data_IF_218820618925
#
_entry.id   IF_218820618925
#
_cell.length_a   1.000
_cell.length_b   1.000
_cell.length_c   1.000
_cell.angle_alpha   90.00
_cell.angle_beta   90.00
_cell.angle_gamma   90.00
#
_symmetry.space_group_name_H-M   'P 1'
#
loop_
_entity.id
_entity.type
_entity.pdbx_description
1 polymer ?
#
# COMPACT_ATOMS: atom_id res chain seq x y z
N UNK A 1 43.10 4.54 -4.63
CA UNK A 1 42.33 5.32 -3.77
C UNK A 1 40.92 5.26 -4.52
N UNK A 2 40.23 4.47 -3.73
CA UNK A 2 38.93 4.31 -4.07
C UNK A 2 37.88 5.85 -3.82
N UNK A 3 37.42 6.31 -4.76
CA UNK A 3 37.00 7.66 -4.84
C UNK A 3 35.66 7.33 -3.76
N UNK A 4 35.66 7.99 -2.46
CA UNK A 4 34.49 7.68 -1.57
C UNK A 4 32.90 8.87 -2.00
N UNK A 5 32.79 8.38 -2.93
CA UNK A 5 31.18 8.91 -2.99
C UNK A 5 30.40 9.33 -2.19
N UNK A 6 30.30 10.66 -1.33
CA UNK A 6 29.73 11.03 -0.28
C UNK A 6 28.19 10.87 -0.49
N UNK A 7 27.47 9.98 -0.22
CA UNK A 7 25.88 9.74 -0.18
C UNK A 7 25.44 10.55 0.51
N UNK A 8 24.90 12.30 0.29
CA UNK A 8 24.46 12.71 0.72
C UNK A 8 23.33 12.59 1.95
N UNK A 9 23.10 12.31 3.29
CA UNK A 9 21.91 11.90 3.93
C UNK A 9 20.58 12.99 3.71
N UNK A 10 21.40 13.93 2.56
CA UNK A 10 19.82 15.06 2.42
C UNK A 10 19.54 15.25 0.68
N UNK A 11 18.13 15.03 0.62
CA UNK A 11 17.82 15.10 -0.52
C UNK A 11 16.60 16.01 -1.11
N UNK A 12 16.59 16.74 -1.89
CA UNK A 12 15.13 16.69 -2.44
C UNK A 12 14.10 16.10 -3.09
N UNK A 13 13.26 15.84 -2.78
CA UNK A 13 12.66 14.76 -3.20
C UNK A 13 11.29 14.74 -4.32
N UNK A 14 11.08 16.04 -4.76
CA UNK A 14 10.48 16.49 -5.69
C UNK A 14 9.92 18.68 -5.24
N UNK A 15 8.83 18.36 -5.68
CA UNK A 15 8.38 19.66 -6.30
C UNK A 15 6.38 19.70 -5.63
N UNK A 16 5.56 20.94 -5.43
CA UNK A 16 4.20 20.33 -5.44
C UNK A 16 3.36 19.91 -6.51
N UNK A 17 2.51 19.36 -6.46
CA UNK A 17 1.68 18.77 -7.72
C UNK A 17 0.06 18.78 -7.80
N UNK A 18 -0.31 20.09 -8.23
CA UNK A 18 -2.27 20.00 -7.80
C UNK A 18 -2.68 19.05 -8.09
N UNK A 19 -3.59 18.72 -7.03
CA UNK A 19 -4.09 16.74 -7.14
C UNK A 19 -5.43 17.18 -6.79
N UNK A 20 -5.97 18.60 -6.67
CA UNK A 20 -7.25 18.96 -6.63
C UNK A 20 -7.26 20.39 -6.73
N UNK A 21 -8.22 20.69 -8.27
CA UNK A 21 -8.72 22.00 -8.49
C UNK A 21 -9.66 22.44 -8.71
N UNK A 22 -10.87 22.50 -7.39
CA UNK A 22 -12.22 22.76 -7.50
C UNK A 22 -12.45 24.59 -6.89
N UNK A 23 -13.34 24.34 -7.28
CA UNK A 23 -14.54 25.92 -6.86
C UNK A 23 -14.35 25.82 -5.53
N UNK A 24 -13.45 26.94 -4.69
CA UNK A 24 -13.26 26.93 -2.97
C UNK A 24 -12.81 25.91 -2.24
N UNK A 25 -11.86 25.07 -3.50
CA UNK A 25 -11.13 23.72 -2.72
C UNK A 25 -9.93 23.68 -3.61
N UNK A 26 -8.75 23.60 -3.15
CA UNK A 26 -7.56 23.40 -3.79
C UNK A 26 -6.59 22.44 -3.07
N UNK A 27 -5.58 21.48 -3.59
CA UNK A 27 -5.03 20.18 -2.56
C UNK A 27 -3.82 20.65 -3.49
N UNK A 28 -2.44 20.59 -2.86
CA UNK A 28 -0.92 20.70 -3.68
C UNK A 28 -0.29 19.83 -2.76
N UNK A 29 -0.10 18.58 -3.50
CA UNK A 29 0.54 17.52 -2.74
C UNK A 29 2.01 17.86 -2.90
N UNK A 30 2.49 18.14 -1.49
CA UNK A 30 4.36 18.15 -1.65
C UNK A 30 4.69 17.13 -1.35
N UNK A 31 4.27 16.01 -0.79
CA UNK A 31 5.41 14.68 -0.46
C UNK A 31 4.08 13.69 -0.69
N UNK A 32 4.49 12.77 -1.02
CA UNK A 32 3.11 11.44 -1.11
C UNK A 32 3.40 10.59 -2.84
N UNK A 33 2.19 9.71 -3.14
CA UNK A 33 2.10 8.85 -4.16
C UNK A 33 2.15 9.60 -5.36
N UNK A 34 1.82 10.78 -5.31
CA UNK A 34 2.01 11.58 -6.94
C UNK A 34 2.79 12.09 -6.91
N UNK A 35 3.39 13.13 -5.77
CA UNK A 35 4.42 14.36 -5.98
C UNK A 35 5.95 13.66 -5.89
N UNK A 36 6.11 12.90 -5.12
CA UNK A 36 7.19 12.38 -5.02
C UNK A 36 7.76 10.56 -4.99
N UNK A 37 6.24 10.10 -5.61
CA UNK A 37 6.42 8.41 -5.31
C UNK A 37 6.23 7.59 -4.40
N UNK A 38 6.16 8.12 -2.99
CA UNK A 38 6.35 7.65 -2.20
C UNK A 38 5.20 7.53 -1.06
N UNK A 39 5.03 6.14 -0.71
CA UNK A 39 3.27 5.75 -0.31
C UNK A 39 3.77 5.68 1.53
N UNK A 40 5.17 6.45 2.21
CA UNK A 40 4.91 6.43 3.50
C UNK A 40 4.12 7.76 4.37
N UNK A 41 4.29 8.54 3.32
CA UNK A 41 3.71 9.40 3.74
C UNK A 41 3.29 10.28 3.26
N UNK A 42 1.78 10.78 3.16
CA UNK A 42 1.01 12.52 2.04
C UNK A 42 1.41 14.02 3.02
N UNK A 43 2.23 14.61 2.56
CA UNK A 43 1.82 16.12 2.65
C UNK A 43 1.35 16.52 1.54
N UNK A 44 0.54 17.51 2.14
CA UNK A 44 -0.19 18.75 0.90
C UNK A 44 -0.50 20.00 2.22
N UNK A 45 -0.48 20.43 1.13
CA UNK A 45 -0.87 22.15 1.15
C UNK A 45 -2.51 22.17 0.70
N UNK A 46 -3.35 22.75 1.69
CA UNK A 46 -5.12 22.65 1.33
C UNK A 46 -5.19 24.17 1.05
N UNK A 47 -5.66 24.60 1.02
CA UNK A 47 -6.63 26.34 0.61
C UNK A 47 -7.93 25.96 0.25
N UNK A 48 -9.14 26.49 1.33
CA UNK A 48 -10.45 26.12 1.20
C UNK A 48 -11.15 27.60 1.86
N UNK A 49 -11.99 27.92 0.40
CA UNK A 49 -12.84 29.24 0.94
C UNK A 49 -13.87 29.34 1.75
N UNK A 50 -13.86 29.86 1.97
CA UNK A 50 -15.19 30.11 3.19
C UNK A 50 -16.45 30.08 2.20
N UNK A 51 -17.24 29.53 3.13
CA UNK A 51 -19.16 28.56 2.73
C UNK A 51 -18.47 27.27 2.29
N UNK A 52 -17.36 26.64 1.98
CA UNK A 52 -16.64 25.35 1.46
C UNK A 52 -16.88 24.31 2.60
N UNK A 53 -17.24 22.86 1.96
CA UNK A 53 -17.29 21.26 2.64
C UNK A 53 -17.03 20.81 1.85
N UNK A 54 -16.03 19.75 2.51
CA UNK A 54 -15.94 18.52 2.10
C UNK A 54 -17.36 17.80 2.31
N UNK A 55 -17.16 16.32 1.26
CA UNK A 55 -18.71 15.79 2.07
C UNK A 55 -18.37 14.98 3.78
N UNK A 56 -18.67 13.73 3.55
CA UNK A 56 -18.48 12.81 4.68
C UNK A 56 -17.53 11.93 3.68
N UNK A 57 -16.37 11.93 4.96
CA UNK A 57 -14.82 11.17 4.74
C UNK A 57 -14.69 10.29 5.63
N UNK A 58 -14.41 9.10 5.21
CA UNK A 58 -13.55 7.58 6.25
C UNK A 58 -11.92 7.41 5.80
N UNK A 59 -11.30 7.80 6.54
CA UNK A 59 -9.96 7.56 6.43
C UNK A 59 -9.51 6.08 6.86
N UNK A 60 -8.62 5.01 6.08
CA UNK A 60 -8.08 4.23 6.12
C UNK A 60 -6.54 3.96 6.55
N UNK A 61 -6.10 5.65 7.57
CA UNK A 61 -4.65 6.00 7.48
C UNK A 61 -5.25 6.80 8.52
N UNK A 62 -4.20 7.29 9.38
CA UNK A 62 -4.35 8.46 10.59
C UNK A 62 -3.61 9.60 10.09
N UNK A 63 -4.46 10.61 10.03
CA UNK A 63 -4.22 11.56 10.03
C UNK A 63 -4.13 13.27 10.76
N UNK A 64 -2.99 14.31 10.95
CA UNK A 64 -2.72 15.26 11.42
C UNK A 64 -2.98 16.42 10.59
N UNK A 65 -4.07 17.29 10.58
CA UNK A 65 -4.41 19.01 10.14
C UNK A 65 -3.92 19.39 10.80
N UNK A 66 -2.57 20.62 10.45
CA UNK A 66 -2.25 21.47 11.00
C UNK A 66 -2.39 22.63 10.33
N UNK A 67 -3.65 23.48 11.23
CA UNK A 67 -4.03 24.93 10.39
C UNK A 67 -3.11 25.55 10.67
N UNK A 68 -2.92 26.43 9.23
CA UNK A 68 -2.19 27.79 9.05
C UNK A 68 -2.86 29.01 9.50
N UNK A 69 -3.92 28.74 8.71
CA UNK A 69 -4.88 29.91 8.51
C UNK A 69 -6.46 29.93 8.74
N UNK A 70 -7.29 30.57 9.52
CA UNK A 70 -8.54 31.05 9.32
C UNK A 70 -9.17 29.79 10.20
N UNK A 71 -9.61 28.90 10.22
CA UNK A 71 -10.47 27.89 10.81
C UNK A 71 -11.39 26.65 10.36
N UNK A 72 -11.30 25.59 10.51
CA UNK A 72 -11.64 24.40 10.31
C UNK A 72 -13.12 24.07 11.53
N UNK A 73 -14.02 23.26 11.09
CA UNK A 73 -14.88 22.69 11.55
C UNK A 73 -15.59 21.34 10.89
N UNK A 74 -14.93 20.54 12.10
CA UNK A 74 -15.09 18.68 11.81
C UNK A 74 -16.42 18.37 12.13
N UNK A 75 -17.40 18.17 11.71
CA UNK A 75 -18.57 17.68 12.26
C UNK A 75 -18.30 15.73 12.22
N UNK A 76 -18.68 15.24 13.07
CA UNK A 76 -18.17 13.60 13.38
C UNK A 76 -19.81 13.34 13.86
N UNK A 77 -19.58 11.74 14.75
CA UNK A 77 -21.16 11.37 15.07
C UNK A 77 -21.27 11.83 15.96
N UNK A 78 -22.53 13.16 16.06
CA UNK A 78 -23.41 13.90 16.92
C UNK A 78 -22.36 14.81 17.76
N UNK A 79 -21.40 14.95 17.33
CA UNK A 79 -20.45 15.99 17.94
C UNK A 79 -19.52 16.92 16.92
N UNK A 80 -19.04 18.44 17.18
CA UNK A 80 -17.88 19.03 16.70
C UNK A 80 -16.86 19.66 17.20
N UNK A 81 -15.96 19.52 16.24
CA UNK A 81 -14.36 19.62 16.85
C UNK A 81 -14.41 21.17 16.15
N UNK A 82 -13.56 21.99 16.77
CA UNK A 82 -13.05 22.87 15.87
C UNK A 82 -11.42 23.75 16.14
N UNK A 83 -11.12 23.63 15.00
CA UNK A 83 -9.48 24.35 15.15
C UNK A 83 -9.48 25.29 14.30
N UNK A 84 -8.70 26.30 14.88
CA UNK A 84 -8.12 27.48 14.26
C UNK A 84 -6.40 27.75 14.12
N UNK A 85 -6.25 28.68 13.13
CA UNK A 85 -4.67 28.70 12.75
C UNK A 85 -3.93 28.53 14.27
N UNK A 86 -2.47 27.53 14.05
CA UNK A 86 -2.13 27.44 14.94
C UNK A 86 -2.09 26.10 16.00
N UNK A 87 -3.17 25.67 15.54
CA UNK A 87 -3.91 24.11 16.45
C UNK A 87 -3.53 22.94 15.18
N UNK A 88 -3.42 21.68 15.92
CA UNK A 88 -3.64 20.44 14.93
C UNK A 88 -4.25 19.52 15.54
N UNK A 89 -5.13 18.84 14.78
CA UNK A 89 -6.15 18.33 14.73
C UNK A 89 -5.87 16.57 14.19
N UNK A 90 -6.20 15.47 15.23
CA UNK A 90 -5.81 13.94 15.01
C UNK A 90 -7.07 13.81 14.64
N UNK A 91 -7.11 12.36 13.85
CA UNK A 91 -7.91 12.61 12.75
C UNK A 91 -7.89 10.32 13.16
N UNK A 92 -8.44 10.30 13.95
CA UNK A 92 -8.20 8.13 13.83
C UNK A 92 -8.31 8.02 12.88
N UNK A 93 -7.94 6.52 12.47
CA UNK A 93 -8.24 5.72 11.08
C UNK A 93 -9.38 4.96 12.13
N UNK A 94 -10.58 5.01 10.90
CA UNK A 94 -11.27 4.39 10.67
C UNK A 94 -12.77 5.76 11.33
N UNK A 95 -11.99 6.74 11.66
CA UNK A 95 -13.15 7.89 12.15
C UNK A 95 -14.11 8.08 11.02
N UNK A 96 -15.23 8.41 10.99
CA UNK A 96 -16.31 9.23 9.69
C UNK A 96 -16.32 10.58 10.12
N UNK A 97 -15.91 11.60 9.55
CA UNK A 97 -15.92 13.05 9.48
C UNK A 97 -16.15 13.89 8.35
N UNK A 98 -16.61 15.57 8.30
CA UNK A 98 -17.11 16.29 7.81
C UNK A 98 -16.02 17.41 7.70
N UNK A 99 -15.12 18.03 7.12
CA UNK A 99 -14.75 19.33 7.41
C UNK A 99 -15.27 20.03 6.37
N UNK A 100 -15.80 21.22 6.99
CA UNK A 100 -16.25 23.01 6.72
C UNK A 100 -15.42 24.10 6.99
N UNK A 101 -15.10 25.21 6.45
CA UNK A 101 -14.58 26.23 6.37
C UNK A 101 -15.59 27.82 6.83
N UNK A 102 -15.91 27.85 7.53
CA UNK A 102 -16.50 28.99 8.07
C UNK A 102 -16.00 30.33 7.78
N UNK A 103 -14.84 30.51 7.45
CA UNK A 103 -13.93 31.36 6.43
C UNK A 103 -12.69 30.77 5.83
N UNK A 104 -12.23 31.55 5.11
CA UNK A 104 -10.69 31.54 4.16
C UNK A 104 -10.03 30.35 5.60
N UNK A 105 -9.59 29.23 4.85
CA UNK A 105 -8.73 28.32 5.55
C UNK A 105 -7.42 27.90 4.66
N UNK A 106 -5.81 28.13 5.53
CA UNK A 106 -5.13 27.08 5.05
C UNK A 106 -4.26 26.27 5.62
N UNK A 107 -4.39 24.63 5.88
CA UNK A 107 -3.63 23.76 6.25
C UNK A 107 -2.87 22.99 5.71
N UNK A 108 -2.09 22.21 6.43
CA UNK A 108 -1.50 21.17 5.85
C UNK A 108 -2.31 19.63 6.57
N UNK A 109 -2.75 18.75 5.52
CA UNK A 109 -2.64 17.44 6.45
C UNK A 109 -1.84 16.78 6.04
N UNK A 110 -1.18 15.88 7.36
CA UNK A 110 -0.05 14.55 7.54
C UNK A 110 -0.57 13.48 7.28
N UNK A 111 -0.61 12.59 6.39
CA UNK A 111 -1.55 11.12 6.52
C UNK A 111 -0.50 9.98 6.52
N UNK A 112 -0.73 8.99 7.41
CA UNK A 112 0.58 7.94 7.51
C UNK A 112 -0.31 6.84 7.55
N UNK A 113 -0.20 5.96 6.50
CA UNK A 113 0.36 6.02 5.22
C UNK A 113 0.16 7.50 4.31
N UNK A 114 0.69 7.70 3.62
CA UNK A 114 0.14 8.20 2.23
C UNK A 114 -1.17 8.17 1.88
N UNK A 115 -1.67 9.66 1.40
CA UNK A 115 -2.52 9.26 0.84
C UNK A 115 -2.83 8.49 -0.50
N UNK A 116 -4.06 7.66 -0.40
CA UNK A 116 -4.59 6.99 -1.58
C UNK A 116 -6.16 7.02 -1.81
N UNK A 117 -7.05 6.98 -2.79
CA UNK A 117 -8.20 7.09 -2.98
C UNK A 117 -8.54 5.80 -2.48
N UNK A 118 -8.47 4.90 -2.78
CA UNK A 118 -8.75 3.18 -2.56
C UNK A 118 -8.73 3.48 -0.79
N UNK A 119 -8.16 4.25 -0.33
CA UNK A 119 -7.94 4.34 1.36
C UNK A 119 -8.52 5.61 2.15
N UNK A 120 -9.42 6.21 1.50
CA UNK A 120 -10.50 6.99 1.94
C UNK A 120 -12.16 6.71 0.91
N UNK A 121 -12.66 6.54 1.71
CA UNK A 121 -14.21 6.87 1.32
C UNK A 121 -14.79 7.93 1.73
N UNK A 122 -15.00 8.56 0.23
CA UNK A 122 -15.75 9.67 0.06
C UNK A 122 -17.27 9.63 -0.24
N UNK A 123 -17.98 10.14 0.60
CA UNK A 123 -19.40 9.93 0.24
C UNK A 123 -19.82 11.34 -0.42
N UNK A 124 -19.46 11.59 -1.78
CA UNK A 124 -19.78 12.58 -2.77
C UNK A 124 -21.50 12.53 -2.79
N UNK A 125 -21.75 13.82 -2.79
CA UNK A 125 -23.27 13.80 -3.15
C UNK A 125 -23.53 14.57 -4.35
N UNK A 126 -23.18 15.17 -5.54
CA UNK A 126 -22.99 15.85 -6.04
C UNK A 126 -21.39 15.70 -7.16
N UNK A 127 -22.20 16.06 -8.42
CA UNK A 127 -21.42 15.95 -9.51
C UNK A 127 -19.66 16.27 -9.46
N UNK A 128 -19.47 17.43 -8.45
CA UNK A 128 -18.46 18.13 -8.46
C UNK A 128 -17.45 17.21 -7.57
N UNK A 129 -17.89 16.71 -6.78
CA UNK A 129 -17.30 16.01 -5.79
C UNK A 129 -17.19 14.31 -6.07
N UNK A 130 -17.94 14.19 -7.50
CA UNK A 130 -17.35 12.91 -8.05
C UNK A 130 -16.30 12.92 -8.78
N UNK A 131 -16.06 14.02 -9.59
CA UNK A 131 -14.98 14.84 -10.45
C UNK A 131 -14.00 14.71 -9.80
N UNK A 132 -13.72 15.08 -8.45
CA UNK A 132 -12.77 14.84 -7.71
C UNK A 132 -12.10 13.57 -7.80
N UNK A 133 -12.66 12.91 -7.39
CA UNK A 133 -13.00 11.68 -6.98
C UNK A 133 -12.29 10.53 -8.13
N UNK A 134 -12.46 11.01 -9.17
CA UNK A 134 -12.29 10.24 -10.11
C UNK A 134 -11.11 10.91 -10.97
N UNK A 135 -10.62 11.98 -10.93
CA UNK A 135 -9.50 12.92 -10.71
C UNK A 135 -9.01 12.16 -10.18
N UNK A 136 -8.46 12.20 -8.20
CA UNK A 136 -7.24 11.35 -7.74
C UNK A 136 -7.46 9.83 -8.08
N UNK A 137 -8.38 9.15 -8.79
CA UNK A 137 -8.24 7.84 -9.14
C UNK A 137 -7.47 7.77 -10.12
N UNK A 138 -7.75 8.82 -11.16
CA UNK A 138 -6.94 9.12 -12.15
C UNK A 138 -5.13 9.28 -12.09
N UNK A 139 -4.85 10.58 -11.37
CA UNK A 139 -3.63 10.56 -10.85
C UNK A 139 -2.71 9.24 -10.28
N UNK A 140 -3.54 8.54 -9.45
CA UNK A 140 -3.07 7.74 -8.82
C UNK A 140 -3.25 6.17 -9.41
N UNK A 141 -2.68 5.97 -10.75
CA UNK A 141 -2.96 5.33 -11.76
C UNK A 141 -4.16 4.48 -12.20
N UNK A 142 -5.33 4.95 -11.90
CA UNK A 142 -6.19 4.26 -11.58
C UNK A 142 -6.97 3.35 -13.12
N UNK A 143 -6.71 2.00 -12.87
CA UNK A 143 -8.05 1.36 -13.89
C UNK A 143 -9.04 0.64 -12.61
N UNK A 144 -9.47 0.68 -11.61
CA UNK A 144 -11.10 0.49 -11.80
C UNK A 144 -12.27 0.60 -13.03
N UNK A 145 -12.27 -0.09 -13.83
CA UNK A 145 -13.13 0.00 -15.04
C UNK A 145 -14.19 0.17 -14.54
N UNK A 146 -15.49 0.82 -14.14
CA UNK A 146 -16.75 1.39 -14.11
C UNK A 146 -16.95 0.66 -15.67
N UNK A 147 -17.79 -0.14 -15.71
CA UNK A 147 -18.52 -0.49 -17.06
C UNK A 147 -20.07 -0.24 -16.52
N UNK A 148 -20.46 0.67 -17.41
CA UNK A 148 -21.94 0.90 -17.60
C UNK A 148 -22.96 -0.12 -17.01
N UNK A 149 -23.53 0.33 -15.93
CA UNK A 149 -24.92 -0.74 -15.80
C UNK A 149 -25.96 -0.17 -16.34
N UNK A 150 -26.13 -0.90 -17.50
CA UNK A 150 -27.44 -1.08 -18.35
C UNK A 150 -27.70 -2.96 -18.30
N UNK A 151 -28.18 -2.98 -16.89
CA UNK A 151 -28.94 -4.02 -16.76
C UNK A 151 -28.77 -4.67 -15.08
N UNK A 152 -29.68 -4.40 -14.34
CA UNK A 152 -30.35 -4.53 -12.95
C UNK A 152 -29.97 -6.45 -12.94
N UNK A 153 -28.45 -6.70 -12.56
CA UNK A 153 -28.45 -7.62 -12.02
C UNK A 153 -27.64 -7.64 -10.31
N UNK A 154 -27.85 -7.88 -9.26
CA UNK A 154 -27.35 -7.53 -8.43
C UNK A 154 -25.99 -7.96 -7.86
N UNK A 155 -25.66 -6.97 -7.77
CA UNK A 155 -23.89 -6.93 -7.92
C UNK A 155 -23.23 -7.31 -6.48
N UNK A 156 -23.11 -8.79 -5.95
CA UNK A 156 -22.22 -8.94 -4.81
C UNK A 156 -21.08 -8.46 -5.29
N UNK A 157 -20.28 -7.43 -4.33
CA UNK A 157 -18.84 -6.96 -4.21
C UNK A 157 -17.98 -8.23 -4.54
N UNK A 158 -16.89 -8.33 -5.40
CA UNK A 158 -16.45 -9.01 -5.57
C UNK A 158 -14.63 -7.81 -5.36
N UNK A 159 -14.70 -7.29 -4.07
CA UNK A 159 -13.34 -7.25 -3.76
C UNK A 159 -12.96 -8.59 -2.78
N UNK A 160 -11.68 -8.72 -3.93
CA UNK A 160 -10.75 -10.30 -3.65
C UNK A 160 -10.72 -9.97 -2.14
N UNK A 161 -11.44 -10.73 -1.56
CA UNK A 161 -11.34 -11.02 0.26
C UNK A 161 -9.82 -11.07 1.19
N UNK A 162 -9.42 -10.08 1.58
CA UNK A 162 -8.12 -10.01 1.90
C UNK A 162 -7.28 -11.34 2.80
N UNK A 163 -7.22 -12.76 1.78
CA UNK A 163 -6.19 -13.43 2.18
C UNK A 163 -5.82 -13.67 4.19
N UNK A 164 -6.28 -13.99 5.04
CA UNK A 164 -6.13 -14.48 6.11
C UNK A 164 -4.75 -15.28 6.03
N UNK A 165 -4.38 -16.25 5.35
CA UNK A 165 -3.20 -17.16 5.05
C UNK A 165 -2.45 -16.63 3.80
N UNK A 166 -1.34 -16.36 4.45
CA UNK A 166 0.23 -15.68 3.61
C UNK A 166 0.69 -16.75 3.24
N UNK A 167 1.42 -16.74 1.46
CA UNK A 167 2.30 -17.75 1.62
C UNK A 167 3.37 -16.77 1.00
N UNK A 168 4.94 -17.46 1.49
CA UNK A 168 5.86 -16.78 1.08
C UNK A 168 6.84 -18.17 0.33
N UNK A 169 7.71 -17.44 -0.59
CA UNK A 169 8.90 -18.94 -1.02
C UNK A 169 10.05 -18.25 -1.02
N UNK A 170 11.07 -19.27 -0.43
CA UNK A 170 12.69 -18.72 -0.15
C UNK A 170 13.19 -20.37 -0.83
N UNK A 171 14.65 -19.90 -0.72
CA UNK A 171 15.48 -21.28 -0.55
C UNK A 171 15.92 -21.72 0.92
N UNK A 172 15.55 -23.46 0.73
CA UNK A 172 15.53 -23.95 2.20
C UNK A 172 16.89 -23.49 3.07
N UNK A 173 18.28 -23.43 1.68
CA UNK A 173 19.43 -22.77 2.70
C UNK A 173 19.26 -21.42 3.62
N UNK A 174 18.32 -20.31 2.96
CA UNK A 174 18.24 -19.00 3.76
C UNK A 174 17.33 -19.30 4.47
N UNK A 175 15.70 -19.93 4.32
CA UNK A 175 15.23 -20.30 5.76
C UNK A 175 15.90 -20.98 6.61
N UNK A 176 16.60 -21.73 6.42
CA UNK A 176 17.41 -22.74 7.63
C UNK A 176 18.43 -21.95 8.20
N UNK A 177 19.57 -20.74 7.48
CA UNK A 177 19.93 -20.04 8.26
C UNK A 177 19.13 -18.97 9.28
N UNK A 178 18.08 -18.55 8.43
CA UNK A 178 17.80 -17.63 9.28
C UNK A 178 16.77 -18.18 10.51
N UNK A 179 16.47 -19.43 10.16
CA UNK A 179 16.03 -20.49 11.59
C UNK A 179 17.50 -20.46 12.67
N UNK A 180 18.76 -21.04 12.48
CA UNK A 180 19.70 -21.08 13.06
C UNK A 180 20.21 -19.51 13.31
N UNK A 181 20.14 -18.44 13.17
CA UNK A 181 20.50 -17.44 13.69
C UNK A 181 19.38 -16.82 14.77
N UNK A 182 18.07 -17.59 14.59
CA UNK A 182 17.15 -17.25 15.12
C UNK A 182 16.40 -15.56 15.12
N UNK A 183 16.67 -15.24 13.62
CA UNK A 183 16.39 -13.66 13.45
C UNK A 183 15.15 -14.11 12.29
N UNK A 184 14.42 -12.78 12.61
CA UNK A 184 13.42 -12.84 11.02
C UNK A 184 14.46 -13.11 9.68
N UNK A 185 13.14 -13.89 9.07
CA UNK A 185 14.15 -14.09 7.40
C UNK A 185 13.64 -12.75 6.61
N UNK A 186 15.14 -12.57 6.04
CA UNK A 186 14.54 -11.33 4.80
C UNK A 186 14.97 -12.10 3.72
N UNK A 187 14.32 -11.49 2.32
CA UNK A 187 14.59 -11.75 0.77
C UNK A 187 15.93 -11.10 0.59
N UNK A 188 16.73 -11.67 -0.14
CA UNK A 188 17.62 -11.23 -0.12
C UNK A 188 17.78 -9.44 -1.12
N UNK A 189 16.56 -9.94 -1.79
CA UNK A 189 16.36 -8.31 -2.56
C UNK A 189 15.80 -7.45 -1.30
N UNK A 190 15.45 -7.60 -0.22
CA UNK A 190 14.65 -7.22 1.13
C UNK A 190 15.08 -5.48 1.00
N UNK A 191 16.42 -4.65 0.81
CA UNK A 191 17.10 -3.55 1.00
C UNK A 191 16.27 -3.27 -0.48
N UNK A 192 16.56 -3.77 -1.55
CA UNK A 192 16.00 -2.91 -2.41
C UNK A 192 14.93 -3.06 -3.66
N UNK A 193 14.23 -4.00 -2.71
CA UNK A 193 12.21 -3.25 -2.88
C UNK A 193 12.36 -2.29 -2.23
N UNK A 194 12.67 -2.30 -1.01
CA UNK A 194 12.07 -0.95 -0.18
C UNK A 194 11.65 -1.03 0.95
N UNK A 195 12.63 -2.27 1.56
CA UNK A 195 12.25 -2.74 3.02
C UNK A 195 11.00 -3.52 3.24
N UNK A 196 10.49 -4.11 2.34
CA UNK A 196 8.75 -5.35 2.00
C UNK A 196 9.23 -6.98 1.78
N UNK A 197 8.41 -7.78 2.51
CA UNK A 197 8.88 -8.90 1.87
C UNK A 197 7.27 -9.18 0.80
N UNK A 198 7.64 -9.71 -0.32
CA UNK A 198 6.17 -10.09 -1.35
C UNK A 198 6.01 -11.43 -0.66
N UNK A 199 4.84 -11.41 -0.40
CA UNK A 199 3.89 -12.76 -0.34
C UNK A 199 2.60 -12.75 -1.55
N UNK A 200 2.05 -14.03 -1.14
CA UNK A 200 0.79 -14.27 -1.54
C UNK A 200 -0.01 -15.06 -0.73
N UNK A 201 -1.75 -14.59 -1.22
CA UNK A 201 -2.92 -15.42 -0.09
C UNK A 201 -3.55 -16.57 -1.57
N UNK A 202 -2.55 -16.67 -2.53
CA UNK A 202 -3.36 -17.50 -3.50
C UNK A 202 -1.97 -18.77 -4.01
N UNK A 203 -1.65 -19.86 -3.55
CA UNK A 203 -0.04 -20.57 -3.59
C UNK A 203 0.20 -20.66 -4.70
N UNK A 204 -1.04 -20.85 -6.04
CA UNK A 204 -0.48 -21.30 -6.84
C UNK A 204 -0.09 -20.04 -7.73
N UNK A 205 0.17 -18.73 -7.50
CA UNK A 205 1.07 -17.50 -7.75
C UNK A 205 1.91 -17.74 -8.05
N UNK A 206 2.85 -18.46 -6.78
CA UNK A 206 4.20 -18.99 -6.69
C UNK A 206 4.75 -19.43 -7.36
N UNK A 207 3.91 -20.34 -8.44
CA UNK A 207 4.68 -20.83 -9.34
C UNK A 207 5.40 -20.29 -10.67
N UNK A 208 4.22 -19.16 -11.20
CA UNK A 208 4.25 -18.20 -12.19
C UNK A 208 5.54 -17.22 -11.70
N UNK A 209 5.50 -16.55 -10.25
CA UNK A 209 6.52 -15.64 -9.82
C UNK A 209 7.91 -16.59 -9.32
N UNK A 210 8.11 -17.85 -9.24
CA UNK A 210 9.19 -18.42 -9.10
C UNK A 210 9.34 -18.51 -10.96
N UNK A 211 9.25 -18.82 -11.51
CA UNK A 211 9.29 -19.18 -12.81
C UNK A 211 9.46 -18.07 -13.73
N UNK A 212 9.53 -17.02 -13.24
CA UNK A 212 9.43 -15.37 -13.78
C UNK A 212 10.92 -15.10 -12.97
N UNK A 213 11.10 -15.04 -11.80
CA UNK A 213 11.76 -14.20 -10.83
C UNK A 213 13.00 -14.93 -10.26
N UNK A 214 13.02 -16.42 -10.46
CA UNK A 214 13.84 -17.43 -9.67
C UNK A 214 14.41 -18.66 -10.43
N UNK A 215 14.63 -18.49 -11.33
CA UNK A 215 14.89 -19.48 -12.23
C UNK A 215 16.12 -19.45 -12.67
N UNK A 216 17.18 -18.82 -12.65
CA UNK A 216 18.21 -19.01 -12.23
C UNK A 216 19.14 -19.24 -11.02
N UNK A 217 18.04 -19.33 -9.75
CA UNK A 217 18.58 -19.32 -8.77
C UNK A 217 18.14 -21.14 -7.94
N UNK A 218 19.57 -21.63 -7.85
CA UNK A 218 19.88 -23.43 -7.72
C UNK A 218 19.50 -23.52 -6.06
N UNK A 219 19.49 -24.97 -6.25
CA UNK A 219 18.96 -25.16 -4.69
C UNK A 219 17.71 -25.95 -4.38
N UNK A 220 17.23 -26.21 -3.44
CA UNK A 220 16.01 -26.38 -2.95
C UNK A 220 14.71 -25.56 -2.63
N UNK A 221 13.79 -24.96 -3.08
CA UNK A 221 12.93 -24.47 -2.32
C UNK A 221 11.72 -24.45 -1.16
N UNK A 222 11.55 -23.84 -0.52
CA UNK A 222 10.32 -24.35 0.36
C UNK A 222 9.28 -23.16 0.40
N UNK A 223 8.53 -23.43 0.28
CA UNK A 223 7.27 -22.32 0.49
C UNK A 223 6.48 -22.52 2.26
N UNK A 224 6.49 -21.29 2.53
CA UNK A 224 6.18 -20.77 3.85
C UNK A 224 4.95 -20.53 4.17
N UNK A 225 3.87 -20.70 4.99
CA UNK A 225 2.65 -20.50 5.39
C UNK A 225 2.29 -19.87 6.64
N UNK A 226 1.98 -18.62 6.74
CA UNK A 226 1.75 -17.89 7.85
C UNK A 226 0.47 -17.05 7.69
N UNK A 227 0.07 -16.05 8.61
CA UNK A 227 -1.17 -15.37 8.69
C UNK A 227 -0.63 -14.26 8.89
N UNK A 228 -2.11 -12.95 8.29
CA UNK A 228 -1.73 -11.91 9.03
C UNK A 228 -1.84 -11.21 10.30
N UNK A 229 -3.04 -12.08 11.29
CA UNK A 229 -3.27 -12.47 12.44
C UNK A 229 -1.69 -12.58 13.45
N UNK A 230 -1.00 -13.40 12.84
CA UNK A 230 0.26 -13.48 13.40
C UNK A 230 1.24 -12.48 13.22
N UNK A 231 1.29 -12.39 11.86
CA UNK A 231 2.38 -10.74 11.64
C UNK A 231 1.85 -9.44 12.41
N UNK A 232 0.54 -9.37 13.15
CA UNK A 232 0.01 -8.77 13.25
C UNK A 232 0.25 -8.16 14.79
N UNK A 233 0.43 -9.70 15.39
CA UNK A 233 0.74 -9.75 16.96
C UNK A 233 1.72 -9.92 16.59
N UNK A 234 3.06 -9.57 16.02
CA UNK A 234 4.30 -9.11 16.19
C UNK A 234 4.96 -7.50 15.85
N UNK A 235 3.28 -6.70 15.53
CA UNK A 235 3.31 -5.90 15.01
C UNK A 235 4.32 -5.01 13.33
N UNK A 236 3.92 -6.07 12.71
CA UNK A 236 4.12 -6.43 11.49
C UNK A 236 2.92 -6.12 10.50
N UNK A 237 2.85 -5.30 9.49
CA UNK A 237 1.65 -4.63 8.66
C UNK A 237 1.96 -5.04 7.72
N UNK A 238 1.07 -5.33 6.93
CA UNK A 238 0.71 -5.59 5.40
C UNK A 238 0.22 -4.55 4.42
N UNK A 239 0.64 -4.37 3.74
CA UNK A 239 0.10 -3.26 2.95
C UNK A 239 -0.37 -4.77 1.54
N UNK A 240 -1.68 -4.20 0.76
CA UNK A 240 -2.01 -5.16 -0.01
C UNK A 240 -2.29 -4.17 -1.31
N UNK A 241 -0.70 -4.15 -2.41
CA UNK A 241 -0.70 -3.43 -3.86
C UNK A 241 -0.77 -4.34 -4.69
N UNK A 242 -0.34 -3.67 -5.90
CA UNK A 242 -0.11 -4.15 -7.46
C UNK A 242 1.17 -4.84 -7.03
N UNK A 243 1.12 -5.92 -7.87
CA UNK A 243 2.51 -6.56 -8.44
C UNK A 243 4.11 -5.28 -8.19
N UNK A 244 4.49 -5.75 -7.38
CA UNK A 244 6.00 -4.97 -7.97
C UNK A 244 7.05 -5.58 -8.35
N UNK A 245 8.30 -4.91 -8.27
CA UNK A 245 9.54 -5.71 -9.34
C UNK A 245 9.71 -6.40 -8.25
N UNK A 246 10.75 -7.22 -8.64
CA UNK A 246 11.65 -8.12 -7.46
C UNK A 246 12.87 -7.64 -7.93
N UNK A 247 13.95 -7.11 -7.07
CA UNK A 247 15.02 -6.80 -7.48
C UNK A 247 14.91 -5.98 -8.44
N UNK A 248 15.49 -6.59 -9.86
CA UNK A 248 16.21 -5.62 -11.12
C UNK A 248 15.05 -6.23 -11.79
N UNK A 249 14.34 -7.13 -11.40
CA UNK A 249 13.47 -8.04 -12.50
C UNK A 249 12.29 -6.98 -12.26
N UNK A 250 11.67 -6.66 -13.78
CA UNK A 250 10.03 -5.93 -13.42
C UNK A 250 9.01 -7.24 -13.71
N UNK A 251 7.93 -6.59 -13.33
CA UNK A 251 6.72 -7.46 -13.57
C UNK A 251 6.27 -8.01 -14.61
N UNK A 252 6.25 -8.99 -14.35
CA UNK A 252 5.28 -9.87 -15.97
C UNK A 252 3.58 -9.10 -15.97
N UNK A 253 3.78 -8.35 -17.09
CA UNK A 253 2.67 -7.11 -17.33
C UNK A 253 1.41 -7.78 -17.89
N UNK A 254 1.69 -9.45 -18.27
CA UNK A 254 0.47 -9.76 -18.79
C UNK A 254 0.68 -10.80 -17.72
N UNK A 255 0.96 -11.90 -17.62
CA UNK A 255 0.97 -12.58 -16.77
C UNK A 255 0.71 -12.69 -14.86
N UNK A 256 1.11 -11.13 -14.40
CA UNK A 256 0.76 -10.99 -13.54
C UNK A 256 0.06 -9.63 -12.96
N UNK A 257 -0.89 -8.69 -14.34
CA UNK A 257 -1.82 -8.16 -14.73
C UNK A 257 -2.65 -8.49 -13.23
N UNK A 258 -3.14 -7.18 -13.02
CA UNK A 258 -3.91 -6.32 -11.74
C UNK A 258 -3.71 -7.69 -10.52
N UNK A 259 -2.92 -8.03 -10.08
CA UNK A 259 -2.36 -9.01 -8.56
C UNK A 259 -2.09 -8.21 -7.98
N UNK A 260 -3.29 -8.20 -6.57
CA UNK A 260 -3.27 -7.46 -5.60
C UNK A 260 -2.16 -8.52 -4.77
N UNK A 261 -1.22 -8.24 -4.50
CA UNK A 261 -0.20 -8.83 -3.67
C UNK A 261 0.07 -8.63 -2.12
N UNK A 262 0.34 -9.38 -1.39
CA UNK A 262 0.57 -8.81 0.08
C UNK A 262 2.04 -8.15 0.41
N UNK A 263 2.81 -7.32 0.79
CA UNK A 263 3.60 -6.73 1.11
C UNK A 263 3.76 -6.58 2.10
N UNK A 264 4.75 -7.64 3.25
CA UNK A 264 4.72 -7.99 4.56
C UNK A 264 6.00 -6.19 5.04
N UNK A 265 5.88 -5.80 5.80
CA UNK A 265 6.83 -4.72 5.91
C UNK A 265 7.61 -4.88 7.28
N UNK A 266 8.90 -5.51 6.72
CA UNK A 266 9.30 -6.75 7.60
C UNK A 266 10.33 -7.83 6.95
N UNK A 267 10.93 -8.51 8.10
CA UNK A 267 10.64 -9.50 7.97
C UNK A 267 9.76 -10.65 8.37
N UNK A 268 10.06 -12.14 8.23
CA UNK A 268 8.93 -12.57 8.20
C UNK A 268 9.84 -13.61 9.47
N UNK A 269 8.82 -13.22 10.93
CA UNK A 269 9.76 -14.41 11.96
C UNK A 269 9.39 -15.33 12.14
N UNK A 270 10.69 -16.26 12.07
CA UNK A 270 10.61 -17.70 12.23
C UNK A 270 9.49 -18.19 12.77
N UNK A 271 9.12 -17.91 14.48
CA UNK A 271 8.12 -18.22 14.75
C UNK A 271 6.75 -18.76 14.50
N UNK A 272 6.15 -17.76 13.64
CA UNK A 272 4.77 -17.11 12.98
C UNK A 272 4.54 -18.10 11.85
N UNK A 273 5.79 -18.67 11.25
CA UNK A 273 5.30 -19.84 10.01
C UNK A 273 5.40 -21.09 10.83
N UNK A 274 3.19 -21.27 10.45
CA UNK A 274 2.51 -22.83 10.68
C UNK A 274 3.61 -23.77 10.00
N UNK A 275 3.40 -23.47 8.92
CA UNK A 275 3.94 -25.11 7.91
C UNK A 275 4.65 -24.68 7.36
N UNK A 276 5.74 -25.32 6.44
CA UNK A 276 6.88 -25.45 5.60
C UNK A 276 6.08 -26.30 4.12
N UNK A 277 6.39 -26.04 3.30
CA UNK A 277 5.76 -26.74 1.84
C UNK A 277 6.99 -27.11 1.11
N UNK A 278 7.06 -28.19 0.35
CA UNK A 278 8.53 -28.39 -0.36
C UNK A 278 7.93 -27.93 -1.63
N UNK A 279 8.55 -26.97 -2.23
CA UNK A 279 8.59 -26.75 -3.98
C UNK A 279 9.12 -27.63 -4.75
N UNK A 280 8.45 -28.29 -5.85
CA UNK A 280 8.78 -29.27 -6.77
C UNK A 280 9.04 -28.08 -8.63
N UNK A 281 10.46 -28.55 -8.72
CA UNK A 281 11.21 -28.49 -10.28
C UNK A 281 11.24 -29.62 -10.88
N UNK A 282 11.18 -29.29 -12.14
CA UNK A 282 11.16 -30.03 -13.12
C UNK A 282 12.91 -30.75 -13.04
N UNK A 283 12.78 -32.34 -12.71
CA UNK A 283 14.54 -32.85 -12.72
C UNK A 283 14.69 -32.70 -11.88
N UNK A 284 14.54 -33.33 -10.62
CA UNK A 284 14.48 -33.35 -9.37
C UNK A 284 15.94 -33.32 -8.83
N UNK A 285 15.87 -31.86 -7.71
CA UNK A 285 16.47 -31.62 -6.89
C UNK A 285 17.89 -30.79 -6.89
N UNK A 286 18.13 -30.19 -8.21
CA UNK A 286 19.50 -29.59 -8.42
C UNK A 286 19.71 -28.82 -9.88
N UNK A 287 18.81 -29.43 -10.69
CA UNK A 287 18.64 -28.73 -12.09
C UNK A 287 17.66 -27.41 -12.34
N UNK A 288 18.38 -26.64 -13.70
CA UNK A 288 17.48 -25.86 -13.81
C UNK A 288 16.30 -25.50 -14.47
N UNK A 289 15.58 -26.54 -13.50
CA UNK A 289 14.06 -26.94 -14.73
C UNK A 289 12.43 -26.19 -14.60
N UNK A 290 11.37 -25.74 -14.77
CA UNK A 290 10.55 -25.41 -14.23
C UNK A 290 9.98 -25.61 -13.01
N UNK A 291 9.57 -24.61 -12.38
CA UNK A 291 9.06 -25.00 -11.04
C UNK A 291 7.25 -25.42 -11.24
N UNK A 292 6.90 -26.39 -10.67
CA UNK A 292 6.02 -27.03 -11.04
C UNK A 292 5.27 -27.43 -10.04
N UNK A 293 5.11 -27.19 -8.96
CA UNK A 293 3.73 -27.19 -7.79
C UNK A 293 4.06 -27.24 -6.40
N UNK A 294 3.43 -27.38 -5.50
CA UNK A 294 4.01 -27.39 -4.42
C UNK A 294 3.22 -28.21 -3.47
N UNK A 295 4.15 -28.97 -2.78
CA UNK A 295 3.61 -30.43 -2.14
C UNK A 295 2.71 -29.80 -1.27
N UNK A 296 1.43 -30.78 -1.63
CA UNK A 296 0.30 -30.41 -0.54
C UNK A 296 -0.38 -29.07 0.02
N UNK A 297 -0.37 -28.30 -1.03
CA UNK A 297 -1.26 -27.48 -1.40
C UNK A 297 -1.85 -27.81 -3.09
N UNK A 298 -2.79 -27.49 -3.63
CA UNK A 298 -3.18 -27.34 -4.51
C UNK A 298 -3.49 -26.00 -5.18
#
# INVERSE_FOLDING_TARGET
MPSSTTTTSVSVIGSAVRVVDAPGLKIDELAGNVASKDDRVSIALVKADAGTAEPFLTLHYDEWICVLKGKIVFETDGNKVEASAGQTVFIAEGTRFRPSFPVDAEYVPVCLPAFRPDRCIREDENVEGEKISDGLKKLHGGAINVVDSANGAKVCSSIEEKPEILYHMTTVAEWKAAKEAKTAYYPKTYEKDGFYTHATGVPSRLMHTANHYYLDVEGPWTCLEFTRTALKDCGIHVRDEEAMPVGDTQVDAEGMKNWICPHIIGGIPIHIVKKEYVMKREGDGDSSGKYTGIEGLA
#
